data_IF_098812057091
#
_entry.id   IF_098812057091
#
_cell.length_a   1.000
_cell.length_b   1.000
_cell.length_c   1.000
_cell.angle_alpha   90.00
_cell.angle_beta   90.00
_cell.angle_gamma   90.00
#
_symmetry.space_group_name_H-M   'P 1'
#
loop_
_entity.id
_entity.type
_entity.pdbx_description
1 polymer ?
#
# COMPACT_ATOMS: atom_id res chain seq x y z
N UNK A 1 40.10 -5.23 -37.47
CA UNK A 1 39.41 -5.48 -37.05
C UNK A 1 39.13 -4.50 -35.52
N UNK A 2 38.09 -3.64 -35.83
CA UNK A 2 38.11 -2.31 -34.83
C UNK A 2 37.60 -3.21 -33.11
N UNK A 3 38.15 -3.37 -32.68
CA UNK A 3 37.22 -3.83 -31.21
C UNK A 3 36.07 -2.56 -30.56
N UNK A 4 35.24 -3.17 -31.00
CA UNK A 4 33.81 -2.11 -30.44
C UNK A 4 33.94 -1.77 -28.84
N UNK A 5 34.35 -0.97 -28.99
CA UNK A 5 34.96 -0.28 -27.06
C UNK A 5 33.21 -0.51 -26.30
N UNK A 6 33.42 -2.06 -25.54
CA UNK A 6 31.78 -1.67 -24.85
C UNK A 6 31.97 -1.22 -23.39
N UNK A 7 31.18 0.04 -23.28
CA UNK A 7 31.35 0.35 -21.86
C UNK A 7 30.46 -0.37 -21.07
N UNK A 8 31.15 -0.89 -19.96
CA UNK A 8 30.10 -1.98 -19.24
C UNK A 8 29.68 -1.15 -17.96
N UNK A 9 30.04 0.04 -17.58
CA UNK A 9 30.00 0.95 -16.54
C UNK A 9 28.82 1.30 -16.89
N UNK A 10 28.54 2.01 -17.91
CA UNK A 10 27.80 3.20 -17.95
C UNK A 10 26.21 2.70 -18.24
N UNK A 11 25.33 3.27 -17.93
CA UNK A 11 23.80 2.69 -17.89
C UNK A 11 23.46 3.78 -19.64
N UNK A 12 23.24 2.57 -20.84
CA UNK A 12 22.96 3.38 -21.80
C UNK A 12 21.07 3.13 -21.48
N UNK A 13 20.39 4.41 -22.24
CA UNK A 13 19.11 4.33 -21.03
C UNK A 13 18.10 4.56 -22.95
N UNK A 14 18.96 4.01 -24.28
CA UNK A 14 18.39 3.74 -25.59
C UNK A 14 18.64 2.62 -26.03
N UNK A 15 19.11 1.40 -24.91
CA UNK A 15 19.24 -0.06 -25.71
C UNK A 15 17.61 -0.89 -24.74
N UNK A 16 17.11 -1.65 -25.88
CA UNK A 16 16.04 -2.16 -25.45
C UNK A 16 16.36 -3.64 -24.93
N UNK A 17 17.24 -4.11 -24.91
CA UNK A 17 17.93 -5.30 -24.39
C UNK A 17 19.09 -5.65 -23.36
N UNK A 18 18.82 -6.13 -22.77
CA UNK A 18 19.99 -6.23 -21.68
C UNK A 18 20.77 -7.01 -22.02
N UNK A 19 22.21 -6.26 -21.83
CA UNK A 19 23.52 -6.54 -22.04
C UNK A 19 24.60 -7.48 -21.22
N UNK A 20 24.75 -8.79 -21.70
CA UNK A 20 25.50 -9.31 -20.49
C UNK A 20 26.90 -8.69 -19.76
N UNK A 21 26.85 -7.99 -18.26
CA UNK A 21 28.04 -7.56 -17.79
C UNK A 21 27.23 -6.27 -17.57
N UNK A 22 26.20 -5.57 -17.33
CA UNK A 22 25.73 -4.35 -17.93
C UNK A 22 25.02 -4.01 -16.40
N UNK A 23 24.81 -3.54 -15.60
CA UNK A 23 23.80 -2.91 -14.73
C UNK A 23 22.18 -2.83 -15.08
N UNK A 24 22.09 -3.45 -14.82
CA UNK A 24 20.51 -4.28 -14.95
C UNK A 24 19.15 -3.12 -14.56
N UNK A 25 19.48 -2.32 -13.61
CA UNK A 25 18.62 -1.71 -12.77
C UNK A 25 18.75 -0.58 -12.34
N UNK A 26 17.59 0.31 -12.10
CA UNK A 26 17.52 1.98 -11.61
C UNK A 26 18.92 2.43 -11.30
N UNK A 27 19.31 4.09 -12.22
CA UNK A 27 20.75 4.30 -11.64
C UNK A 27 20.98 4.82 -10.87
N UNK A 28 20.07 4.90 -9.54
CA UNK A 28 19.85 5.46 -8.31
C UNK A 28 20.03 3.89 -7.28
N UNK A 29 21.32 4.27 -6.20
CA UNK A 29 21.22 3.62 -5.18
C UNK A 29 19.87 3.32 -4.76
N UNK A 30 19.78 1.87 -3.78
CA UNK A 30 18.54 1.38 -3.87
C UNK A 30 18.06 2.57 -2.53
N UNK A 31 18.86 2.87 -1.66
CA UNK A 31 18.31 4.12 -0.87
C UNK A 31 17.16 5.16 -1.44
N UNK A 32 18.11 5.88 -2.35
CA UNK A 32 17.35 6.51 -3.05
C UNK A 32 16.09 6.51 -3.63
N UNK A 33 16.15 4.97 -4.43
CA UNK A 33 15.05 4.22 -4.86
C UNK A 33 14.08 4.52 -4.33
N UNK A 34 14.23 3.95 -2.70
CA UNK A 34 13.46 3.81 -1.79
C UNK A 34 12.53 4.98 -1.25
N UNK A 35 13.21 6.35 -1.42
CA UNK A 35 13.05 8.03 -0.93
C UNK A 35 12.30 8.44 -2.13
N UNK A 36 12.41 7.83 -3.16
CA UNK A 36 11.68 8.52 -4.78
C UNK A 36 10.15 8.16 -4.56
N UNK A 37 10.25 6.42 -4.38
CA UNK A 37 8.86 5.87 -4.44
C UNK A 37 7.79 6.31 -3.15
N UNK A 38 8.60 6.32 -1.90
CA UNK A 38 8.22 6.96 -0.55
C UNK A 38 7.35 8.64 -1.06
N UNK A 39 8.32 9.25 -1.59
CA UNK A 39 7.66 10.64 -2.10
C UNK A 39 6.85 10.60 -2.64
N UNK A 40 6.68 9.63 -3.96
CA UNK A 40 5.56 9.40 -4.90
C UNK A 40 4.36 9.14 -4.48
N UNK A 41 4.36 8.19 -3.30
CA UNK A 41 3.59 7.35 -2.51
C UNK A 41 2.57 8.45 -1.95
N UNK A 42 3.38 9.20 -0.88
CA UNK A 42 3.10 10.35 -0.38
C UNK A 42 2.73 11.27 -1.03
N UNK A 43 3.05 12.13 -2.70
CA UNK A 43 2.14 12.62 -3.64
C UNK A 43 0.61 12.39 -3.97
N UNK A 44 0.29 10.97 -4.58
CA UNK A 44 -0.37 10.26 -4.88
C UNK A 44 -1.54 10.50 -3.88
N UNK A 45 -1.04 10.01 -2.64
CA UNK A 45 -2.41 9.81 -1.01
C UNK A 45 -2.38 11.23 -1.60
N UNK A 46 -1.68 12.20 -1.30
CA UNK A 46 -2.31 13.80 -0.92
C UNK A 46 -3.25 14.17 -2.62
N UNK A 47 -3.11 13.89 -3.43
CA UNK A 47 -3.40 14.20 -4.59
C UNK A 47 -5.38 13.52 -4.42
N UNK A 48 -5.03 12.52 -4.08
CA UNK A 48 -6.58 11.38 -3.52
C UNK A 48 -7.16 11.95 -2.62
N UNK A 49 -6.84 12.76 -1.86
CA UNK A 49 -7.42 13.38 -0.54
C UNK A 49 -7.67 12.37 0.46
N UNK A 50 -6.47 10.82 0.23
CA UNK A 50 -6.04 9.57 1.38
C UNK A 50 -5.49 10.20 2.16
N UNK A 51 -6.23 9.81 3.75
CA UNK A 51 -6.19 10.19 4.97
C UNK A 51 -5.75 8.25 5.24
N UNK A 52 -4.13 8.15 6.30
CA UNK A 52 -3.97 7.14 6.91
C UNK A 52 -4.36 6.54 7.91
N UNK A 53 -5.84 5.77 8.43
CA UNK A 53 -6.15 5.57 9.87
C UNK A 53 -5.54 4.22 10.54
N UNK A 54 -4.43 4.57 11.19
CA UNK A 54 -3.46 3.38 12.08
C UNK A 54 -4.41 3.10 13.16
N UNK A 55 -4.36 1.43 13.26
CA UNK A 55 -5.39 0.89 14.66
C UNK A 55 -4.80 -0.22 15.00
N UNK A 56 -4.74 -0.84 16.31
CA UNK A 56 -4.50 -2.10 16.86
C UNK A 56 -5.70 -2.56 17.00
N UNK A 57 -6.16 -3.59 16.88
CA UNK A 57 -7.04 -4.96 16.94
C UNK A 57 -6.83 -6.28 17.10
N UNK A 58 -7.53 -6.43 18.25
CA UNK A 58 -7.52 -7.84 18.39
C UNK A 58 -6.92 -9.36 17.06
N UNK A 59 -6.12 -10.14 17.43
CA UNK A 59 -5.80 -11.05 16.68
C UNK A 59 -6.77 -11.65 16.22
N UNK A 60 -7.62 -11.86 16.32
CA UNK A 60 -9.28 -12.74 16.35
C UNK A 60 -9.71 -12.36 14.88
N UNK A 61 -10.01 -10.20 15.73
CA UNK A 61 -10.76 -9.47 14.76
C UNK A 61 -9.90 -9.15 14.05
N UNK A 62 -8.50 -9.21 13.50
CA UNK A 62 -8.08 -9.29 12.36
C UNK A 62 -7.93 -10.09 11.41
N UNK A 63 -7.62 -11.54 12.04
CA UNK A 63 -8.19 -12.39 11.32
C UNK A 63 -9.60 -12.89 10.70
N UNK A 64 -10.45 -12.57 11.33
CA UNK A 64 -12.00 -12.47 10.87
C UNK A 64 -12.35 -11.39 9.24
N UNK A 65 -11.27 -10.95 9.74
CA UNK A 65 -11.23 -9.32 8.67
C UNK A 65 -10.52 -10.04 7.42
N UNK A 66 -9.72 -10.76 7.89
CA UNK A 66 -8.70 -11.07 6.92
C UNK A 66 -9.53 -12.19 5.56
N UNK A 67 -10.20 -13.24 6.78
CA UNK A 67 -10.76 -14.17 5.84
C UNK A 67 -12.22 -13.70 5.08
N UNK A 68 -12.92 -12.61 5.61
CA UNK A 68 -13.72 -12.38 5.07
C UNK A 68 -13.49 -11.84 3.31
N UNK A 69 -12.45 -10.45 3.91
CA UNK A 69 -11.74 -9.77 2.15
C UNK A 69 -11.33 -10.69 1.75
N UNK A 70 -10.62 -12.05 1.95
CA UNK A 70 -10.34 -12.97 1.04
C UNK A 70 -11.46 -14.01 0.02
N UNK A 71 -12.61 -14.27 1.19
CA UNK A 71 -13.95 -14.88 0.69
C UNK A 71 -14.18 -13.78 -0.38
N UNK A 72 -14.46 -12.40 -0.22
CA UNK A 72 -15.09 -11.28 -1.13
C UNK A 72 -14.13 -11.06 -2.29
N UNK A 73 -12.77 -11.72 -2.50
CA UNK A 73 -12.11 -11.18 -3.45
C UNK A 73 -11.43 -10.04 -3.43
N UNK A 74 -10.85 -9.24 -2.46
CA UNK A 74 -11.25 -7.98 -1.64
C UNK A 74 -10.07 -7.43 -1.10
N UNK A 75 -9.01 -5.96 -0.94
CA UNK A 75 -8.31 -5.98 0.00
C UNK A 75 -9.06 -6.02 1.54
N UNK A 76 -8.49 -5.92 2.56
CA UNK A 76 -8.96 -6.02 3.95
C UNK A 76 -9.08 -4.82 4.09
N UNK A 77 -8.47 -3.45 3.41
CA UNK A 77 -8.13 -2.20 3.18
C UNK A 77 -9.81 -1.53 2.93
N UNK A 78 -10.40 -2.24 1.70
CA UNK A 78 -11.19 -1.95 1.30
C UNK A 78 -12.06 -2.33 1.96
N UNK A 79 -12.37 -3.41 2.28
CA UNK A 79 -13.78 -4.25 3.31
C UNK A 79 -13.68 -3.07 4.21
N UNK A 80 -12.75 -2.75 4.64
CA UNK A 80 -13.23 -1.58 5.84
C UNK A 80 -13.64 -0.60 5.82
N UNK A 81 -13.10 -0.45 4.79
CA UNK A 81 -13.78 1.32 4.46
C UNK A 81 -15.14 1.23 3.69
N UNK A 82 -15.49 0.50 3.30
CA UNK A 82 -16.69 -0.27 2.86
C UNK A 82 -17.62 -0.55 3.66
N UNK A 83 -17.59 -1.44 4.88
CA UNK A 83 -18.15 -1.18 6.01
C UNK A 83 -18.40 -0.20 6.78
N UNK A 84 -17.32 0.61 7.59
CA UNK A 84 -16.90 2.17 7.88
C UNK A 84 -18.45 3.09 7.02
N UNK A 85 -18.62 2.92 5.65
CA UNK A 85 -19.18 4.07 4.76
C UNK A 85 -20.74 3.53 5.03
N UNK A 86 -21.18 2.07 5.22
CA UNK A 86 -22.60 1.69 5.62
C UNK A 86 -23.03 1.57 6.82
N UNK A 87 -21.67 1.32 7.75
CA UNK A 87 -22.06 2.27 9.47
C UNK A 87 -22.61 3.69 9.70
N UNK A 88 -21.91 4.32 9.38
CA UNK A 88 -21.64 5.73 9.13
C UNK A 88 -23.23 6.33 7.99
N UNK A 89 -23.57 5.11 7.18
CA UNK A 89 -25.03 5.63 6.72
C UNK A 89 -26.09 5.08 7.27
N UNK A 90 -26.19 4.37 8.37
CA UNK A 90 -26.75 4.08 9.68
C UNK A 90 -26.71 4.64 10.97
N UNK A 91 -26.51 6.02 10.94
CA UNK A 91 -26.32 6.45 12.40
C UNK A 91 -27.16 5.94 13.65
N UNK A 92 -28.32 6.26 12.79
CA UNK A 92 -29.47 5.95 14.20
C UNK A 92 -29.42 4.63 14.54
N UNK A 93 -29.50 3.80 14.10
CA UNK A 93 -29.38 1.95 14.53
C UNK A 93 -27.89 1.77 15.22
N UNK A 94 -26.92 2.53 14.48
CA UNK A 94 -25.60 2.02 15.04
C UNK A 94 -24.93 2.65 15.98
N UNK A 95 -25.32 4.03 16.35
CA UNK A 95 -24.35 5.20 17.33
C UNK A 95 -24.82 4.54 18.94
N UNK A 96 -26.19 4.13 19.23
CA UNK A 96 -26.39 3.47 20.53
C UNK A 96 -26.02 2.20 20.81
N UNK A 97 -25.94 1.01 20.13
CA UNK A 97 -25.15 -0.03 20.55
C UNK A 97 -23.21 0.31 20.52
N UNK A 98 -22.90 1.21 19.94
CA UNK A 98 -21.03 1.74 19.61
C UNK A 98 -21.14 1.97 20.74
N UNK A 99 -21.95 2.83 21.34
CA UNK A 99 -22.05 3.57 22.64
C UNK A 99 -21.83 2.41 24.09
N UNK A 100 -23.03 1.85 23.49
CA UNK A 100 -22.69 0.51 24.97
C UNK A 100 -21.63 -0.23 24.80
N UNK A 101 -21.31 -0.83 23.79
CA UNK A 101 -19.65 -1.53 23.78
C UNK A 101 -18.78 -0.62 24.25
N UNK A 102 -18.65 0.91 23.93
CA UNK A 102 -17.63 1.57 24.82
C UNK A 102 -17.62 1.81 26.10
N UNK A 103 -19.32 1.80 26.41
CA UNK A 103 -19.08 1.59 28.14
C UNK A 103 -19.32 0.39 28.80
N UNK A 104 -19.12 -0.74 28.07
CA UNK A 104 -18.98 -1.85 28.90
C UNK A 104 -17.61 -2.19 29.58
N UNK A 105 -16.57 -1.78 28.01
CA UNK A 105 -14.79 -2.04 28.54
C UNK A 105 -14.13 -2.93 28.22
N UNK A 106 -15.75 -3.53 27.27
CA UNK A 106 -15.26 -5.18 26.48
C UNK A 106 -14.30 -4.16 25.16
N UNK A 107 -13.06 -3.97 25.34
CA UNK A 107 -12.29 -4.13 24.31
C UNK A 107 -11.43 -5.46 23.92
#
# INVERSE_FOLDING_TARGET
>A
MAKANNDKVTIDLFVDQPRRGRPRTNPLPRSEQLRINKRKQLLRDKQQGKKRIELKTDRQLHQQLTDLAESLNCSRGELVEAVVKVALAREDTFLPAVINLIKSGEN
#
